data_IF_205988107538
#
_entry.id   IF_205988107538
#
_cell.length_a   1.000
_cell.length_b   1.000
_cell.length_c   1.000
_cell.angle_alpha   90.00
_cell.angle_beta   90.00
_cell.angle_gamma   90.00
#
_symmetry.space_group_name_H-M   'P 1'
#
loop_
_entity.id
_entity.type
_entity.pdbx_description
1 polymer ?
#
# COMPACT_ATOMS: atom_id res chain seq x y z
N UNK A 1 18.70 -1.38 -10.92
CA UNK A 1 18.35 -0.74 -12.95
C UNK A 1 16.65 -1.18 -12.81
N UNK A 2 16.27 0.28 -12.86
CA UNK A 2 14.64 0.56 -12.89
C UNK A 2 13.66 0.37 -14.24
N UNK A 3 13.27 -0.79 -15.05
CA UNK A 3 12.54 -0.72 -16.40
C UNK A 3 12.03 0.88 -16.70
N UNK A 4 12.21 1.56 -17.62
CA UNK A 4 11.50 2.93 -18.37
C UNK A 4 10.46 2.53 -18.49
N UNK A 5 9.60 3.28 -17.72
CA UNK A 5 7.88 2.90 -17.59
C UNK A 5 7.02 2.81 -16.54
N UNK A 6 7.87 2.33 -15.26
CA UNK A 6 7.13 2.15 -14.11
C UNK A 6 6.34 3.67 -13.47
N UNK A 7 5.26 4.06 -14.28
CA UNK A 7 4.38 4.97 -13.30
C UNK A 7 3.99 4.00 -12.03
N UNK A 8 4.61 4.42 -10.93
CA UNK A 8 4.23 4.68 -9.72
C UNK A 8 3.47 4.87 -9.49
N UNK A 9 1.79 4.12 -9.57
CA UNK A 9 0.63 4.93 -8.89
C UNK A 9 0.97 5.62 -7.29
N UNK A 10 0.96 7.04 -7.43
CA UNK A 10 1.43 7.41 -6.14
C UNK A 10 -0.38 7.55 -5.79
N UNK A 11 -0.33 6.56 -4.25
CA UNK A 11 -1.43 6.12 -3.59
C UNK A 11 -1.62 7.16 -2.30
N UNK A 12 -2.61 8.02 -2.30
CA UNK A 12 -2.52 8.46 -0.97
C UNK A 12 -2.33 7.70 0.21
N UNK A 13 -1.75 8.21 1.00
CA UNK A 13 -1.72 7.52 2.64
C UNK A 13 -3.18 7.43 3.17
N UNK A 14 -4.23 8.23 3.18
CA UNK A 14 -5.72 7.72 3.30
C UNK A 14 -6.05 6.37 2.41
N UNK A 15 -5.64 6.61 1.15
CA UNK A 15 -5.87 4.84 0.33
C UNK A 15 -5.15 3.61 1.42
N UNK A 16 -3.84 4.11 1.56
CA UNK A 16 -3.25 3.04 2.13
C UNK A 16 -3.74 2.63 3.81
N UNK A 17 -3.64 3.55 4.27
CA UNK A 17 -5.13 3.57 5.98
C UNK A 17 -6.20 2.39 5.60
N UNK A 18 -7.06 2.98 4.41
CA UNK A 18 -7.96 2.50 4.52
C UNK A 18 -7.89 1.05 4.23
N UNK A 19 -6.99 0.30 3.24
CA UNK A 19 -5.97 -0.84 2.77
C UNK A 19 -6.07 -1.63 4.09
N UNK A 20 -5.21 -1.36 5.40
CA UNK A 20 -4.99 -1.44 6.08
C UNK A 20 -5.79 -1.79 6.80
N UNK A 21 -7.36 -0.79 7.19
CA UNK A 21 -8.14 -0.82 8.07
C UNK A 21 -9.38 -1.97 7.71
N UNK A 22 -9.42 -2.37 6.44
CA UNK A 22 -10.12 -3.20 5.96
C UNK A 22 -9.59 -4.45 5.84
N UNK A 23 -8.56 -4.71 6.19
CA UNK A 23 -7.49 -5.88 6.17
C UNK A 23 -7.96 -6.34 7.69
N UNK A 24 -7.14 -5.39 8.47
CA UNK A 24 -7.22 -5.50 10.27
C UNK A 24 -8.38 -5.64 10.83
N UNK A 25 -9.28 -4.63 10.46
CA UNK A 25 -10.61 -4.56 11.15
C UNK A 25 -11.92 -5.88 10.69
N UNK A 26 -11.92 -5.51 9.23
CA UNK A 26 -12.63 -6.12 8.36
C UNK A 26 -12.02 -7.78 8.13
N UNK A 27 -11.05 -7.71 8.03
CA UNK A 27 -10.75 -9.11 7.67
C UNK A 27 -10.95 -9.67 6.33
N UNK A 28 -11.05 -8.52 5.44
CA UNK A 28 -11.21 -8.69 4.18
C UNK A 28 -9.99 -9.20 2.93
N UNK A 29 -10.19 -10.08 2.20
CA UNK A 29 -9.41 -10.86 1.20
C UNK A 29 -8.21 -10.04 0.54
N UNK A 30 -7.59 -9.91 0.01
CA UNK A 30 -6.28 -9.29 -0.78
C UNK A 30 -7.18 -8.47 -2.44
N UNK A 31 -8.20 -9.74 -2.74
CA UNK A 31 -8.97 -9.57 -3.94
C UNK A 31 -10.12 -8.49 -3.57
N UNK A 32 -11.17 -8.81 -2.32
CA UNK A 32 -11.73 -7.50 -1.92
C UNK A 32 -11.38 -6.07 -2.11
N UNK A 33 -10.44 -6.38 -1.11
CA UNK A 33 -9.43 -5.13 -1.68
C UNK A 33 -9.35 -4.00 -2.29
N UNK A 34 -8.62 -5.24 -3.68
CA UNK A 34 -7.71 -4.68 -4.77
C UNK A 34 -9.44 -3.67 -5.60
N UNK A 35 -10.46 -5.01 -5.51
CA UNK A 35 -12.42 -4.53 -6.52
C UNK A 35 -12.35 -3.42 -5.58
N UNK A 36 -12.47 -3.34 -4.48
CA UNK A 36 -13.06 -1.70 -3.76
C UNK A 36 -12.07 -0.53 -3.84
N UNK A 37 -10.80 -0.75 -3.89
CA UNK A 37 -9.91 0.36 -3.60
C UNK A 37 -9.11 0.66 -4.99
N UNK A 38 -9.33 -0.37 -6.06
CA UNK A 38 -8.53 -0.36 -6.87
C UNK A 38 -7.24 -0.61 -7.11
N UNK A 39 -6.93 -0.91 -6.00
CA UNK A 39 -4.87 -1.34 -5.79
C UNK A 39 -4.51 -2.50 -6.86
N UNK A 40 -3.75 -2.12 -7.85
CA UNK A 40 -3.60 -3.48 -8.79
C UNK A 40 -2.52 -4.66 -8.25
N UNK A 41 -1.46 -4.37 -7.07
CA UNK A 41 -0.60 -4.98 -6.55
C UNK A 41 -1.52 -6.09 -5.14
N UNK A 42 -1.38 -7.13 -5.20
CA UNK A 42 -1.39 -7.60 -3.59
C UNK A 42 -0.03 -7.32 -2.76
N UNK A 43 1.25 -7.44 -3.23
CA UNK A 43 1.91 -7.24 -3.11
C UNK A 43 2.58 -5.92 -2.45
N UNK A 44 1.73 -4.93 -2.92
CA UNK A 44 1.84 -3.19 -1.79
C UNK A 44 1.09 -3.50 -0.72
N UNK A 45 0.02 -4.25 -0.74
CA UNK A 45 -1.46 -4.07 0.12
C UNK A 45 -0.69 -5.15 1.37
N UNK A 46 -0.05 -6.22 1.19
CA UNK A 46 0.76 -6.66 2.12
C UNK A 46 1.93 -6.23 2.59
N UNK A 47 2.55 -5.05 1.85
CA UNK A 47 3.81 -4.64 2.48
C UNK A 47 2.97 -3.24 3.46
N UNK A 48 1.82 -2.22 2.81
CA UNK A 48 1.08 -1.59 3.70
C UNK A 48 0.65 -2.13 5.11
N UNK A 49 -0.09 -3.41 5.27
CA UNK A 49 -0.47 -4.18 6.27
C UNK A 49 1.00 -4.45 6.98
N UNK A 50 1.94 -4.83 6.67
CA UNK A 50 2.90 -5.23 7.52
C UNK A 50 3.54 -4.25 8.32
N UNK A 51 3.80 -2.82 7.14
CA UNK A 51 4.32 -1.77 8.07
C UNK A 51 2.92 -0.70 8.60
N UNK A 52 2.06 -1.01 9.06
CA UNK A 52 1.22 -0.10 9.70
C UNK A 52 1.21 -1.77 11.11
N UNK A 53 1.20 -2.32 11.30
CA UNK A 53 1.65 -3.58 12.22
C UNK A 53 2.77 -3.05 12.65
N UNK A 54 3.50 -2.62 11.93
CA UNK A 54 4.85 -2.28 12.81
C UNK A 54 5.07 -0.54 13.66
N UNK A 55 3.80 -0.14 13.27
CA UNK A 55 3.51 1.23 13.62
C UNK A 55 4.24 2.22 12.67
N UNK A 56 5.10 1.62 11.55
CA UNK A 56 5.72 2.53 10.60
C UNK A 56 4.95 3.39 9.77
N UNK A 57 5.75 4.40 9.22
CA UNK A 57 4.44 5.57 8.78
C UNK A 57 4.18 5.23 7.48
N UNK A 58 3.35 5.29 6.45
CA UNK A 58 3.33 5.37 5.02
C UNK A 58 3.92 6.05 4.22
N UNK A 59 4.72 7.28 5.01
CA UNK A 59 5.24 8.09 4.21
C UNK A 59 6.00 7.29 2.87
N UNK A 60 6.43 7.36 2.00
CA UNK A 60 7.51 7.51 0.77
C UNK A 60 8.59 7.83 0.75
N UNK A 61 9.52 7.52 1.95
CA UNK A 61 11.05 7.62 1.56
C UNK A 61 11.59 7.42 0.73
N UNK A 62 11.33 7.07 -0.39
CA UNK A 62 12.37 6.86 -1.40
C UNK A 62 12.27 8.27 -2.11
N UNK A 63 13.64 8.78 -1.90
CA UNK A 63 14.07 10.21 -2.21
C UNK A 63 15.51 10.67 -1.39
N UNK A 64 15.20 10.21 0.10
CA UNK A 64 16.27 10.71 1.28
C UNK A 64 17.97 10.10 0.60
N UNK A 65 18.45 10.39 -0.15
CA UNK A 65 19.91 10.22 -0.35
C UNK A 65 20.43 11.36 0.19
N UNK A 66 21.64 10.81 1.11
CA UNK A 66 22.39 11.71 1.83
C UNK A 66 23.73 11.61 0.84
#
# INVERSE_FOLDING_TARGET
MAKKGQSFQKYTEELKREVVRLRLEEGKSLREIREQLGVKSDAQIVEWVKRAQQGESFEDQRGVWN
#
